data_IF_065623437691
#
_entry.id   IF_065623437691
#
_cell.length_a   1.000
_cell.length_b   1.000
_cell.length_c   1.000
_cell.angle_alpha   90.00
_cell.angle_beta   90.00
_cell.angle_gamma   90.00
#
_symmetry.space_group_name_H-M   'P 1'
#
loop_
_entity.id
_entity.type
_entity.pdbx_description
1 polymer ?
#
# COMPACT_ATOMS: atom_id res chain seq x y z
N UNK A 1 -3.76 12.19 -11.52
CA UNK A 1 -4.20 10.84 -10.81
C UNK A 1 -2.52 10.50 -10.40
N UNK A 2 -2.17 10.44 -8.96
CA UNK A 2 -0.79 9.42 -8.61
C UNK A 2 -0.96 8.02 -8.89
N UNK A 3 -0.14 7.59 -9.51
CA UNK A 3 0.31 6.22 -9.83
C UNK A 3 0.93 5.51 -8.50
N UNK A 4 -0.23 4.93 -7.59
CA UNK A 4 0.49 4.22 -6.38
C UNK A 4 1.53 2.81 -6.81
N UNK A 5 2.53 2.16 -6.55
CA UNK A 5 2.85 0.83 -6.69
C UNK A 5 2.61 0.64 -6.16
N UNK A 6 2.06 -1.12 -6.23
CA UNK A 6 1.74 -2.11 -4.94
C UNK A 6 2.89 -3.26 -5.11
N UNK A 7 3.59 -3.33 -4.41
CA UNK A 7 4.35 -4.88 -4.58
C UNK A 7 3.26 -6.14 -4.01
N UNK A 8 3.39 -7.16 -4.56
CA UNK A 8 2.26 -8.20 -4.39
C UNK A 8 3.22 -9.65 -3.71
N UNK A 9 3.48 -10.23 -2.88
CA UNK A 9 4.16 -11.05 -2.38
C UNK A 9 3.23 -12.25 -1.95
N UNK A 10 3.70 -13.65 -2.74
CA UNK A 10 3.16 -15.07 -2.24
C UNK A 10 3.48 -15.74 -1.72
N UNK A 11 3.71 -16.25 -0.04
CA UNK A 11 4.25 -16.99 0.52
C UNK A 11 3.20 -18.31 0.72
N UNK A 12 3.60 -19.30 1.60
CA UNK A 12 3.17 -20.31 2.00
C UNK A 12 1.68 -20.49 2.42
N UNK A 13 1.09 -19.43 3.06
CA UNK A 13 0.27 -19.07 3.75
C UNK A 13 -0.79 -18.39 2.63
N UNK A 14 -1.00 -17.97 1.70
CA UNK A 14 -1.46 -16.82 0.76
C UNK A 14 -0.61 -15.58 0.16
N UNK A 15 -1.18 -14.78 0.25
CA UNK A 15 -0.41 -13.59 -0.48
C UNK A 15 -0.88 -12.23 0.22
N UNK A 16 0.47 -11.39 0.46
CA UNK A 16 0.49 -10.46 1.03
C UNK A 16 1.21 -8.86 -0.06
N UNK A 17 0.20 -7.82 0.26
CA UNK A 17 0.46 -6.87 -0.55
C UNK A 17 0.59 -5.55 0.18
N UNK A 18 1.52 -4.54 -0.05
CA UNK A 18 1.86 -3.64 0.30
C UNK A 18 2.18 -2.36 -0.61
N UNK A 19 2.13 -1.36 -0.63
CA UNK A 19 2.00 0.10 -1.45
C UNK A 19 3.95 0.62 -1.46
N UNK A 20 4.30 1.27 -1.90
CA UNK A 20 5.05 2.30 -1.64
C UNK A 20 4.95 3.45 -2.05
N UNK A 21 5.68 4.26 -1.01
CA UNK A 21 5.60 5.89 -1.16
C UNK A 21 4.56 6.73 -0.42
N UNK A 22 4.20 5.34 0.87
CA UNK A 22 2.74 6.08 1.20
C UNK A 22 3.56 6.23 2.66
N UNK A 23 3.28 7.18 3.86
CA UNK A 23 3.68 7.11 4.99
C UNK A 23 2.92 5.87 6.45
N UNK A 24 3.67 5.37 6.67
CA UNK A 24 2.78 4.53 7.97
C UNK A 24 2.65 3.28 7.30
N UNK A 25 2.26 1.84 7.90
CA UNK A 25 2.25 0.78 7.57
C UNK A 25 0.61 0.40 7.17
N UNK A 26 0.24 -0.20 5.33
CA UNK A 26 -0.58 -0.58 5.01
C UNK A 26 0.00 -1.83 3.93
N UNK A 27 -1.06 -2.31 5.21
CA UNK A 27 -0.81 -4.19 4.21
C UNK A 27 -2.01 -4.56 4.10
N UNK A 28 -2.20 -5.46 2.92
CA UNK A 28 -3.73 -6.26 2.37
C UNK A 28 -3.19 -7.79 2.31
N UNK A 29 -4.37 -8.52 3.07
CA UNK A 29 -3.58 -9.85 2.80
C UNK A 29 -4.93 -10.92 1.92
N UNK A 30 -4.19 -12.02 1.68
CA UNK A 30 -5.47 -12.74 1.31
C UNK A 30 -5.11 -14.17 0.72
N UNK A 31 -6.18 -15.05 0.73
CA UNK A 31 -5.71 -16.60 -0.01
C UNK A 31 -5.37 -16.49 -1.77
N UNK A 32 -5.73 -15.51 -2.21
CA UNK A 32 -5.70 -15.28 -3.74
C UNK A 32 -4.63 -13.82 -3.95
N UNK A 33 -4.17 -13.75 -4.87
CA UNK A 33 -3.81 -12.41 -5.51
C UNK A 33 -4.67 -11.00 -5.27
N UNK A 34 -5.88 -11.46 -6.11
CA UNK A 34 -7.12 -10.83 -6.37
C UNK A 34 -7.35 -10.37 -4.92
N UNK A 35 -7.64 -11.14 -4.13
CA UNK A 35 -7.88 -10.73 -2.93
C UNK A 35 -6.84 -9.72 -1.53
N UNK A 36 -5.63 -10.15 -1.86
CA UNK A 36 -4.71 -9.38 -1.50
C UNK A 36 -4.75 -7.98 -1.88
N UNK A 37 -4.60 -7.93 -3.26
CA UNK A 37 -4.56 -6.31 -3.90
C UNK A 37 -6.30 -6.09 -3.97
N UNK A 38 -7.91 -6.10 -3.43
CA UNK A 38 -8.22 -5.64 -3.60
C UNK A 38 -8.42 -5.24 -1.93
N UNK A 39 -7.59 -5.40 -1.05
CA UNK A 39 -7.73 -5.43 0.34
C UNK A 39 -6.68 -4.51 0.53
N UNK A 40 -5.68 -4.40 0.10
CA UNK A 40 -4.27 -3.04 0.07
C UNK A 40 -5.26 -1.82 -0.56
N UNK A 41 -5.71 -2.36 -1.49
CA UNK A 41 -6.45 -0.74 -2.29
C UNK A 41 -7.81 -0.54 -1.57
N UNK A 42 -8.05 -0.91 -1.04
CA UNK A 42 -9.41 -0.45 -0.07
C UNK A 42 -8.50 0.06 1.12
N UNK A 43 -7.44 -0.58 2.30
CA UNK A 43 -6.52 0.65 3.21
C UNK A 43 -5.60 1.70 2.51
N UNK A 44 -5.32 1.29 1.20
CA UNK A 44 -4.78 3.13 0.64
C UNK A 44 -5.87 4.09 0.63
N UNK A 45 -6.90 3.74 0.16
CA UNK A 45 -7.81 4.50 -0.12
C UNK A 45 -8.32 5.24 1.16
N UNK A 46 -8.70 4.08 2.08
CA UNK A 46 -8.67 5.11 3.21
C UNK A 46 -7.89 5.84 4.21
N UNK A 47 -6.45 5.35 4.07
CA UNK A 47 -5.36 5.80 4.44
C UNK A 47 -5.16 7.47 3.74
N UNK A 48 -5.55 7.94 2.71
CA UNK A 48 -5.51 8.80 1.97
C UNK A 48 -6.35 9.48 1.92
N UNK A 49 -7.97 9.33 2.41
CA UNK A 49 -9.01 9.97 2.74
C UNK A 49 -8.70 10.60 4.35
N UNK A 50 -8.01 9.34 4.89
CA UNK A 50 -7.95 10.24 6.81
C UNK A 50 -6.99 11.31 6.65
N UNK A 51 -5.97 11.11 5.82
CA UNK A 51 -4.88 11.71 6.33
C UNK A 51 -4.13 12.66 4.78
N UNK A 52 -5.16 12.43 3.68
CA UNK A 52 -4.75 13.35 2.26
C UNK A 52 -3.53 13.65 2.36
N UNK A 53 -2.81 14.88 2.21
CA UNK A 53 -1.46 14.71 2.19
C UNK A 53 -0.23 14.42 2.49
N UNK A 54 -0.63 14.42 3.78
CA UNK A 54 0.24 13.67 5.10
C UNK A 54 0.40 12.15 4.73
N UNK A 55 -0.19 11.33 3.87
CA UNK A 55 -0.63 10.08 3.63
C UNK A 55 0.76 9.86 2.63
N UNK A 56 1.67 10.75 2.25
CA UNK A 56 2.19 10.50 1.00
C UNK A 56 3.80 10.81 1.44
N UNK A 57 4.51 9.72 1.28
CA UNK A 57 6.15 9.91 1.74
C UNK A 57 6.78 11.67 0.63
N UNK A 58 8.05 12.05 1.63
CA UNK A 58 7.95 13.35 1.33
C UNK A 58 9.10 12.66 0.32
N UNK A 59 9.39 12.85 -0.83
CA UNK A 59 10.88 12.38 -1.84
C UNK A 59 12.48 12.82 -1.12
N UNK A 60 11.80 14.26 -0.65
CA UNK A 60 12.92 14.89 -0.02
C UNK A 60 13.80 14.62 1.15
N UNK A 61 13.25 13.26 1.86
CA UNK A 61 14.11 12.60 2.50
C UNK A 61 14.95 11.50 2.47
N UNK A 62 15.19 10.94 0.96
CA UNK A 62 15.74 9.78 0.75
C UNK A 62 17.30 10.12 0.16
N UNK A 63 17.42 11.73 -0.11
CA UNK A 63 19.00 12.55 -0.51
C UNK A 63 19.89 12.58 0.84
N UNK A 64 20.24 11.96 1.72
CA UNK A 64 20.90 11.92 2.61
C UNK A 64 21.90 10.92 2.54
#
# INVERSE_FOLDING_TARGET
MEHIKIIVEKNIEGYVAYPLGLKGTIVGEGDTYEEALADVKSAIQFHIESFGKDAFIDEGLYLL
#
